data_IF_512462690318
#
_entry.id   IF_512462690318
#
_cell.length_a   1.000
_cell.length_b   1.000
_cell.length_c   1.000
_cell.angle_alpha   90.00
_cell.angle_beta   90.00
_cell.angle_gamma   90.00
#
_symmetry.space_group_name_H-M   'P 1'
#
loop_
_entity.id
_entity.type
_entity.pdbx_description
1 polymer ?
#
# COMPACT_ATOMS: atom_id res chain seq x y z
N UNK A 1 -31.61 7.11 2.23
CA UNK A 1 -30.95 5.92 1.54
C UNK A 1 -29.31 5.07 2.60
N UNK A 2 -29.10 5.65 3.57
CA UNK A 2 -28.35 4.93 4.81
C UNK A 2 -28.50 4.75 5.46
N UNK A 3 -30.45 4.65 6.00
CA UNK A 3 -30.51 4.28 6.83
C UNK A 3 -30.18 4.70 8.71
N UNK A 4 -29.44 5.44 8.38
CA UNK A 4 -28.77 6.19 10.03
C UNK A 4 -29.85 7.42 10.31
N UNK A 5 -29.26 7.96 11.70
CA UNK A 5 -30.10 8.91 12.56
C UNK A 5 -29.11 10.30 11.48
N UNK A 6 -30.47 10.97 10.98
CA UNK A 6 -29.54 12.25 10.33
C UNK A 6 -29.30 13.41 10.74
N UNK A 7 -29.69 13.51 12.15
CA UNK A 7 -28.88 14.59 12.92
C UNK A 7 -26.95 14.43 13.64
N UNK A 8 -27.44 12.87 13.68
CA UNK A 8 -26.04 12.51 14.11
C UNK A 8 -25.37 12.58 12.90
N UNK A 9 -25.84 12.08 11.55
CA UNK A 9 -24.47 12.13 10.17
C UNK A 9 -24.29 13.62 10.14
N UNK A 10 -25.49 14.91 10.05
CA UNK A 10 -25.37 15.79 10.14
C UNK A 10 -23.84 16.30 11.10
N UNK A 11 -24.44 16.47 12.82
CA UNK A 11 -23.12 16.37 12.98
C UNK A 11 -21.91 15.73 13.15
N UNK A 12 -22.06 14.96 12.82
CA UNK A 12 -20.44 13.91 12.32
C UNK A 12 -20.20 14.66 10.96
N UNK A 13 -20.38 15.37 10.16
CA UNK A 13 -20.05 16.16 8.76
C UNK A 13 -19.65 17.67 9.24
N UNK A 14 -20.06 18.43 10.18
CA UNK A 14 -19.81 19.64 10.16
C UNK A 14 -19.24 19.68 11.44
N UNK A 15 -19.27 18.74 12.58
CA UNK A 15 -19.04 19.78 14.01
C UNK A 15 -17.94 18.43 14.53
N UNK A 16 -16.76 18.91 14.69
CA UNK A 16 -15.52 18.63 15.86
C UNK A 16 -15.73 18.94 16.99
N UNK A 17 -15.43 17.41 17.75
CA UNK A 17 -15.77 17.85 19.26
C UNK A 17 -14.22 17.07 19.73
N UNK A 18 -13.56 18.67 20.75
CA UNK A 18 -12.36 18.49 20.97
C UNK A 18 -12.66 18.08 22.79
N UNK A 19 -11.76 17.09 23.22
CA UNK A 19 -11.80 16.89 24.49
C UNK A 19 -10.89 17.81 24.93
N UNK A 20 -10.77 18.46 26.28
CA UNK A 20 -10.56 19.76 27.25
C UNK A 20 -9.86 18.40 28.63
N UNK A 21 -9.13 18.86 29.91
CA UNK A 21 -8.97 18.24 31.11
C UNK A 21 -10.37 18.54 31.64
N UNK A 22 -11.48 19.59 31.51
CA UNK A 22 -12.65 19.57 32.46
C UNK A 22 -13.68 19.63 31.19
N UNK A 23 -14.57 19.84 30.33
CA UNK A 23 -14.91 19.95 29.55
C UNK A 23 -14.74 19.47 28.29
N UNK A 24 -15.74 19.18 27.08
CA UNK A 24 -15.96 18.74 26.10
C UNK A 24 -16.84 19.92 25.02
N UNK A 25 -15.72 20.65 24.38
CA UNK A 25 -16.19 21.96 23.35
C UNK A 25 -16.42 20.94 22.06
N UNK A 26 -17.26 21.53 21.67
CA UNK A 26 -18.18 21.33 20.18
C UNK A 26 -17.63 22.87 19.52
N UNK A 27 -17.15 22.14 18.08
CA UNK A 27 -16.79 23.74 17.28
C UNK A 27 -17.29 23.14 16.27
N UNK A 28 -18.11 24.23 14.78
CA UNK A 28 -18.31 23.90 13.92
C UNK A 28 -17.11 23.77 12.73
N UNK A 29 -16.79 23.41 11.83
CA UNK A 29 -15.77 22.47 10.80
C UNK A 29 -16.12 23.60 9.87
N UNK A 30 -14.88 24.27 9.30
CA UNK A 30 -14.88 24.88 8.25
C UNK A 30 -15.20 24.14 6.56
N UNK A 31 -15.54 25.05 6.18
CA UNK A 31 -15.91 24.29 4.78
C UNK A 31 -15.30 23.46 3.68
N UNK A 32 -13.86 23.68 4.30
CA UNK A 32 -12.75 22.75 3.98
C UNK A 32 -13.16 21.28 4.43
N UNK A 33 -12.83 21.72 5.47
CA UNK A 33 -12.64 20.29 6.58
C UNK A 33 -14.52 19.21 6.44
N UNK A 34 -15.47 20.41 6.20
CA UNK A 34 -16.10 19.37 6.01
C UNK A 34 -16.71 18.98 4.91
N UNK A 35 -16.16 19.37 3.90
CA UNK A 35 -16.05 18.90 2.36
C UNK A 35 -15.03 17.28 2.77
N UNK A 36 -13.72 17.37 3.11
CA UNK A 36 -13.04 16.60 3.65
C UNK A 36 -13.72 15.29 4.63
N UNK A 37 -14.45 15.65 5.13
CA UNK A 37 -15.08 14.60 6.17
C UNK A 37 -16.32 13.47 4.84
N UNK A 38 -16.77 14.58 3.74
CA UNK A 38 -18.19 14.02 3.27
C UNK A 38 -17.47 12.83 2.47
N UNK A 39 -16.13 13.42 1.88
CA UNK A 39 -15.36 12.61 0.93
C UNK A 39 -14.80 11.49 1.54
N UNK A 40 -14.27 11.76 2.85
CA UNK A 40 -13.89 10.30 3.41
C UNK A 40 -15.03 9.47 3.86
N UNK A 41 -16.18 9.75 4.27
CA UNK A 41 -17.72 8.98 4.22
C UNK A 41 -17.72 8.12 3.49
N UNK A 42 -17.97 9.10 2.35
CA UNK A 42 -18.18 8.63 0.84
C UNK A 42 -17.23 7.35 0.49
N UNK A 43 -15.83 7.27 0.65
CA UNK A 43 -14.80 6.84 0.43
C UNK A 43 -14.99 5.57 1.50
N UNK A 44 -15.56 5.09 2.78
CA UNK A 44 -15.44 4.99 3.61
C UNK A 44 -16.63 3.61 3.45
N UNK A 45 -17.90 4.38 3.24
CA UNK A 45 -18.81 3.57 2.75
C UNK A 45 -18.91 2.49 1.69
N UNK A 46 -18.24 3.37 0.59
CA UNK A 46 -17.67 2.02 -0.36
C UNK A 46 -16.84 1.44 -0.06
N UNK A 47 -16.02 1.29 0.47
CA UNK A 47 -14.69 0.34 0.73
C UNK A 47 -15.81 -0.65 1.31
N UNK A 48 -16.89 -0.45 2.76
CA UNK A 48 -17.19 -1.38 3.45
C UNK A 48 -18.26 -1.95 2.78
N UNK A 49 -18.85 -1.60 1.72
CA UNK A 49 -20.01 -2.03 0.66
C UNK A 49 -19.17 -2.82 -0.37
N UNK A 50 -17.77 -3.05 -0.84
CA UNK A 50 -16.72 -3.98 -1.32
C UNK A 50 -16.50 -4.94 -0.94
N UNK A 51 -16.08 -4.74 0.51
CA UNK A 51 -15.85 -5.88 1.07
C UNK A 51 -16.72 -6.67 1.78
N UNK A 52 -17.87 -5.99 2.21
CA UNK A 52 -19.22 -6.69 2.22
C UNK A 52 -19.50 -7.66 0.79
N UNK A 53 -19.88 -7.42 -0.34
CA UNK A 53 -19.76 -8.05 -1.32
C UNK A 53 -19.01 -9.28 -1.30
N UNK A 54 -17.39 -9.23 -1.64
CA UNK A 54 -16.62 -10.10 -1.39
C UNK A 54 -16.93 -11.00 -0.07
N UNK A 55 -17.08 -10.69 0.68
CA UNK A 55 -17.37 -11.40 1.85
C UNK A 55 -18.74 -12.52 0.98
N UNK A 56 -20.02 -11.81 0.87
CA UNK A 56 -20.99 -12.83 0.15
C UNK A 56 -20.69 -13.37 -0.48
N UNK A 57 -19.75 -12.92 -1.49
CA UNK A 57 -19.42 -13.53 -2.81
C UNK A 57 -18.81 -15.04 -2.36
N UNK A 58 -17.51 -14.69 -1.45
CA UNK A 58 -16.74 -15.94 -0.34
C UNK A 58 -17.40 -16.66 -0.22
N UNK A 59 -18.28 -16.61 0.77
CA UNK A 59 -19.66 -17.00 1.54
C UNK A 59 -20.26 -18.23 0.48
N UNK A 60 -20.85 -17.67 -0.22
CA UNK A 60 -21.42 -18.65 -1.18
C UNK A 60 -20.68 -19.14 -2.62
N UNK A 61 -19.29 -18.95 -2.68
CA UNK A 61 -18.84 -19.86 -3.61
C UNK A 61 -18.70 -21.69 -2.22
N UNK A 62 -18.22 -20.76 -1.06
CA UNK A 62 -17.76 -21.94 -0.10
C UNK A 62 -16.11 -22.22 -0.39
N UNK A 63 -15.63 -22.57 0.34
CA UNK A 63 -13.92 -23.76 0.05
C UNK A 63 -14.44 -25.00 1.10
N UNK A 64 -13.67 -25.94 0.61
CA UNK A 64 -13.67 -27.19 1.32
C UNK A 64 -12.13 -27.18 2.61
N UNK A 65 -12.88 -26.85 3.79
CA UNK A 65 -11.68 -26.49 4.96
C UNK A 65 -10.55 -27.81 4.43
N UNK A 66 -10.95 -29.03 4.22
CA UNK A 66 -10.48 -30.01 4.34
C UNK A 66 -9.47 -30.10 2.71
N UNK A 67 -9.36 -29.15 2.42
CA UNK A 67 -8.42 -29.83 0.98
C UNK A 67 -7.09 -29.35 1.01
N UNK A 68 -6.44 -30.52 0.45
CA UNK A 68 -5.10 -30.58 0.76
C UNK A 68 -4.23 -29.31 -0.85
N UNK A 69 -5.27 -28.96 -1.20
CA UNK A 69 -4.35 -28.03 -2.02
C UNK A 69 -5.52 -27.34 -2.83
N UNK A 70 -4.52 -25.85 -2.95
CA UNK A 70 -4.75 -24.95 -3.63
C UNK A 70 -4.70 -24.17 -5.00
N UNK A 71 -5.76 -24.01 -5.74
CA UNK A 71 -4.90 -23.45 -6.82
C UNK A 71 -5.29 -21.34 -6.67
N UNK A 72 -4.32 -21.22 -6.72
CA UNK A 72 -4.49 -19.18 -6.79
C UNK A 72 -4.29 -18.74 -8.43
N UNK A 73 -5.18 -17.82 -8.66
CA UNK A 73 -4.71 -16.98 -10.04
C UNK A 73 -4.48 -15.76 -9.38
N UNK A 74 -3.43 -14.86 -9.88
CA UNK A 74 -3.61 -13.49 -9.22
C UNK A 74 -3.41 -12.38 -10.78
N UNK A 75 -4.83 -11.51 -10.46
CA UNK A 75 -5.04 -10.95 -11.49
C UNK A 75 -4.58 -9.11 -11.13
N UNK A 76 -3.44 -8.79 -11.86
CA UNK A 76 -2.45 -7.52 -10.68
C UNK A 76 -2.33 -6.16 -12.36
N UNK A 77 -2.36 -5.23 -11.48
CA UNK A 77 -1.53 -4.52 -12.96
C UNK A 77 -0.17 -4.42 -12.83
N UNK A 78 0.09 -4.31 -13.96
CA UNK A 78 1.76 -4.44 -14.06
C UNK A 78 2.13 -2.79 -14.18
N UNK A 79 3.62 -3.06 -14.25
CA UNK A 79 4.70 -1.26 -13.82
C UNK A 79 3.97 -0.22 -14.49
N UNK A 80 3.86 0.56 -13.87
CA UNK A 80 3.17 2.17 -14.36
C UNK A 80 4.16 3.13 -14.33
N UNK A 81 4.26 3.80 -15.77
CA UNK A 81 4.76 4.98 -15.82
C UNK A 81 4.32 6.33 -16.11
N UNK A 82 3.69 7.40 -15.46
CA UNK A 82 3.06 8.38 -16.11
C UNK A 82 4.08 9.84 -15.92
N UNK A 83 3.64 10.97 -16.49
CA UNK A 83 4.15 12.04 -16.61
C UNK A 83 4.19 12.38 -15.08
N UNK A 84 3.60 12.28 -14.27
CA UNK A 84 2.76 12.63 -13.01
C UNK A 84 2.75 11.78 -12.04
N UNK A 85 3.95 10.71 -11.34
CA UNK A 85 2.88 9.29 -10.58
C UNK A 85 2.82 10.05 -8.97
N UNK A 86 1.63 9.32 -8.81
CA UNK A 86 1.37 9.32 -7.19
C UNK A 86 1.70 8.59 -6.09
N UNK A 87 1.13 8.30 -5.10
CA UNK A 87 1.88 7.32 -4.15
C UNK A 87 0.87 6.07 -4.79
N UNK A 88 0.17 6.01 -5.26
CA UNK A 88 -0.66 4.53 -6.17
C UNK A 88 0.09 3.92 -6.94
N UNK A 89 0.91 4.55 -7.31
CA UNK A 89 2.04 4.48 -8.64
C UNK A 89 2.55 3.62 -7.97
N UNK A 90 3.44 4.21 -6.82
CA UNK A 90 4.53 3.63 -5.99
C UNK A 90 4.13 2.62 -5.75
N UNK A 91 3.02 2.64 -4.94
CA UNK A 91 2.25 1.01 -4.30
C UNK A 91 1.90 0.09 -5.66
N UNK A 92 1.82 0.48 -6.63
CA UNK A 92 1.52 -0.52 -7.96
C UNK A 92 2.33 -1.32 -8.49
N UNK A 93 3.96 -0.71 -7.93
CA UNK A 93 5.17 -0.70 -8.34
C UNK A 93 6.11 -1.72 -7.82
N UNK A 94 5.56 -1.16 -6.60
CA UNK A 94 6.14 -2.25 -5.26
C UNK A 94 5.47 -3.19 -5.01
N UNK A 95 4.22 -3.38 -5.58
CA UNK A 95 4.05 -4.44 -5.56
C UNK A 95 4.10 -5.27 -6.59
N UNK A 96 4.40 -4.96 -8.07
CA UNK A 96 5.24 -5.55 -8.88
C UNK A 96 6.79 -5.88 -8.70
N UNK A 97 7.83 -5.05 -8.07
CA UNK A 97 8.69 -4.82 -7.27
C UNK A 97 8.77 -6.29 -6.72
N UNK A 98 7.97 -6.81 -5.50
CA UNK A 98 7.82 -7.91 -4.55
C UNK A 98 7.74 -8.99 -5.39
N UNK A 99 6.67 -9.35 -6.48
CA UNK A 99 6.48 -10.42 -7.23
C UNK A 99 7.22 -10.69 -8.16
N UNK A 100 8.52 -9.94 -8.70
CA UNK A 100 9.48 -10.20 -9.54
C UNK A 100 10.66 -10.64 -8.31
N UNK A 101 10.71 -10.30 -7.28
CA UNK A 101 11.58 -10.42 -6.54
C UNK A 101 10.97 -12.12 -5.87
N UNK A 102 9.71 -12.67 -5.31
CA UNK A 102 9.27 -13.62 -5.73
C UNK A 102 9.58 -15.01 -6.51
N UNK A 103 9.25 -14.21 -8.03
CA UNK A 103 9.84 -15.12 -9.15
C UNK A 103 11.42 -15.58 -9.27
N UNK A 104 12.22 -14.15 -8.90
CA UNK A 104 13.63 -14.81 -8.80
C UNK A 104 14.05 -15.67 -7.71
N UNK A 105 13.33 -15.90 -6.47
CA UNK A 105 13.79 -16.55 -5.53
C UNK A 105 13.29 -18.01 -5.80
N UNK A 106 11.78 -18.11 -6.28
CA UNK A 106 11.12 -19.06 -6.08
C UNK A 106 11.24 -20.24 -7.75
N UNK A 107 11.49 -19.58 -8.51
CA UNK A 107 11.98 -20.22 -9.88
C UNK A 107 13.35 -20.80 -10.07
N UNK A 108 14.23 -19.40 -9.67
CA UNK A 108 15.74 -19.74 -9.77
C UNK A 108 15.90 -20.94 -9.18
N UNK A 109 15.37 -20.87 -7.32
CA UNK A 109 16.01 -21.93 -6.60
C UNK A 109 15.65 -23.08 -6.73
N UNK A 110 14.45 -23.22 -7.16
CA UNK A 110 13.74 -24.45 -7.18
C UNK A 110 14.38 -25.28 -8.95
N UNK A 111 14.35 -24.56 -9.05
CA UNK A 111 14.93 -25.18 -10.96
C UNK A 111 16.54 -25.49 -10.67
N UNK A 112 17.40 -24.90 -9.58
CA UNK A 112 18.63 -25.27 -9.36
C UNK A 112 18.43 -26.37 -8.38
N UNK A 113 17.84 -26.48 -7.52
CA UNK A 113 17.59 -27.79 -6.20
C UNK A 113 16.99 -28.63 -7.30
N UNK A 114 15.87 -29.08 -8.44
CA UNK A 114 15.99 -29.69 -9.34
C UNK A 114 16.82 -30.46 -10.62
N UNK A 115 17.64 -29.24 -11.06
CA UNK A 115 19.07 -29.57 -11.85
C UNK A 115 19.79 -30.41 -11.26
N UNK A 116 20.14 -30.37 -9.54
CA UNK A 116 21.71 -31.12 -8.72
C UNK A 116 20.71 -32.30 -8.68
N UNK A 117 19.28 -32.38 -8.06
CA UNK A 117 18.63 -33.64 -7.79
C UNK A 117 18.84 -34.49 -9.53
N UNK A 118 18.77 -34.37 -10.59
CA UNK A 118 18.60 -34.97 -11.51
C UNK A 118 20.05 -35.08 -12.32
N UNK A 119 21.19 -34.57 -11.54
CA UNK A 119 22.48 -34.59 -11.45
C UNK A 119 22.83 -33.85 -13.17
N UNK A 120 22.05 -33.54 -13.47
CA UNK A 120 22.38 -32.11 -14.62
C UNK A 120 23.20 -31.46 -14.84
N UNK A 121 24.29 -31.56 -15.56
CA UNK A 121 25.60 -30.40 -15.82
C UNK A 121 25.37 -29.16 -15.93
N UNK A 122 24.87 -28.55 -15.29
CA UNK A 122 24.44 -26.97 -14.95
C UNK A 122 25.81 -25.87 -14.69
N UNK A 123 25.78 -24.79 -15.11
CA UNK A 123 26.55 -23.56 -14.26
C UNK A 123 25.59 -22.53 -13.99
N UNK A 124 25.87 -22.20 -12.59
CA UNK A 124 25.31 -21.35 -11.85
C UNK A 124 24.70 -19.65 -12.78
N UNK A 125 23.77 -19.64 -13.21
CA UNK A 125 23.58 -18.08 -13.72
C UNK A 125 23.14 -16.97 -13.21
N UNK A 126 23.92 -16.59 -13.02
CA UNK A 126 24.06 -15.21 -12.25
C UNK A 126 23.04 -13.47 -12.93
N UNK A 127 21.92 -13.80 -11.77
CA UNK A 127 20.69 -12.85 -11.66
C UNK A 127 20.59 -11.51 -11.08
N UNK A 128 20.34 -10.42 -12.17
CA UNK A 128 20.26 -8.88 -10.78
C UNK A 128 19.01 -9.43 -10.03
N UNK A 129 19.46 -9.14 -8.71
CA UNK A 129 18.42 -9.06 -7.35
C UNK A 129 17.78 -7.98 -7.59
N UNK A 130 16.63 -7.83 -7.22
CA UNK A 130 16.11 -6.08 -7.00
C UNK A 130 15.85 -6.33 -4.93
N UNK A 131 16.84 -6.80 -4.57
CA UNK A 131 16.81 -6.56 -2.92
C UNK A 131 16.81 -5.03 -2.81
N UNK A 132 18.11 -4.48 -3.14
CA UNK A 132 17.99 -2.72 -3.08
C UNK A 132 17.43 -2.17 -3.10
N UNK A 133 16.78 -2.12 -4.53
CA UNK A 133 15.18 -0.90 -4.70
C UNK A 133 13.87 -2.06 -3.40
N UNK A 134 13.72 -3.21 -3.40
CA UNK A 134 13.09 -3.15 -2.07
C UNK A 134 13.39 -2.55 -0.72
N UNK A 135 14.78 -3.06 -0.32
CA UNK A 135 15.08 -2.40 0.98
C UNK A 135 14.75 -0.82 0.71
N UNK A 136 15.34 0.16 -0.23
CA UNK A 136 15.02 0.97 -0.74
C UNK A 136 13.55 2.01 0.05
N UNK A 137 12.40 1.13 -0.48
CA UNK A 137 11.31 1.40 -0.06
C UNK A 137 10.66 0.71 1.25
N UNK A 138 10.92 -0.35 1.64
CA UNK A 138 10.43 -0.92 2.62
C UNK A 138 11.36 -1.01 3.72
N UNK A 139 12.68 -1.27 3.82
CA UNK A 139 13.45 -1.50 4.77
C UNK A 139 13.15 -0.44 6.39
N UNK A 140 13.11 -1.22 7.61
CA UNK A 140 12.99 -0.27 8.93
C UNK A 140 14.08 -0.78 9.56
N UNK A 141 15.06 0.31 9.93
CA UNK A 141 14.12 2.14 9.95
C UNK A 141 15.14 2.35 7.96
N UNK A 142 14.39 3.72 7.54
CA UNK A 142 14.76 4.43 6.77
C UNK A 142 14.53 4.07 5.48
N UNK A 143 13.73 3.13 5.16
CA UNK A 143 13.14 3.06 3.76
C UNK A 143 12.14 4.16 3.50
N UNK A 144 11.40 4.17 2.50
CA UNK A 144 10.55 5.30 1.86
C UNK A 144 9.34 5.01 2.79
N UNK A 145 8.71 4.05 2.86
CA UNK A 145 7.79 3.85 3.48
C UNK A 145 7.53 4.22 5.26
N UNK A 146 8.55 3.84 5.81
CA UNK A 146 8.85 4.15 7.18
C UNK A 146 9.03 5.55 7.39
N UNK A 147 9.85 6.49 6.41
CA UNK A 147 9.60 7.92 6.13
C UNK A 147 8.94 8.70 6.13
N UNK A 148 7.84 7.88 5.14
CA UNK A 148 5.84 8.33 5.30
C UNK A 148 5.37 8.20 6.78
N UNK A 149 5.32 7.01 6.96
CA UNK A 149 5.04 7.04 8.41
C UNK A 149 5.69 7.74 9.62
N UNK A 150 6.57 8.03 10.07
CA UNK A 150 7.29 9.12 10.62
C UNK A 150 6.71 10.35 10.28
N UNK A 151 6.78 10.96 9.05
CA UNK A 151 6.83 12.50 8.68
C UNK A 151 5.16 12.25 9.01
N UNK A 152 4.07 11.57 8.54
CA UNK A 152 2.84 11.49 8.91
C UNK A 152 2.44 12.19 10.65
N UNK A 153 3.73 11.01 11.64
CA UNK A 153 3.29 11.50 13.18
C UNK A 153 3.91 12.99 13.12
N UNK A 154 4.44 13.16 12.53
CA UNK A 154 5.43 14.77 13.01
C UNK A 154 4.90 15.74 11.91
N UNK A 155 3.68 15.56 11.20
CA UNK A 155 3.13 16.63 10.19
C UNK A 155 2.11 17.58 11.36
N UNK A 156 1.64 16.06 12.69
CA UNK A 156 1.16 16.73 13.64
C UNK A 156 1.84 17.88 14.82
N UNK A 157 2.96 18.10 13.97
CA UNK A 157 3.98 18.86 15.30
C UNK A 157 5.02 19.64 14.17
N UNK A 158 4.37 20.29 13.04
CA UNK A 158 5.00 21.55 12.97
C UNK A 158 6.28 21.97 11.26
N UNK A 159 6.34 20.26 10.76
CA UNK A 159 7.36 20.53 9.71
C UNK A 159 6.82 20.21 8.72
N UNK A 160 7.23 21.10 7.07
CA UNK A 160 6.37 20.68 5.85
C UNK A 160 7.68 19.04 5.55
N UNK A 161 6.70 18.24 4.66
CA UNK A 161 6.72 16.98 4.57
C UNK A 161 8.20 17.20 3.37
N UNK A 162 7.96 18.11 2.35
CA UNK A 162 9.24 18.14 1.42
C UNK A 162 10.51 17.89 1.94
N UNK A 163 10.96 18.33 2.59
CA UNK A 163 12.70 17.94 3.31
C UNK A 163 13.60 17.07 3.21
N UNK A 164 12.44 15.99 4.31
CA UNK A 164 13.25 14.91 4.47
C UNK A 164 13.70 14.08 3.50
N UNK A 165 12.24 13.80 2.82
CA UNK A 165 12.64 12.92 1.62
C UNK A 165 13.10 13.42 0.10
N UNK A 166 13.16 14.89 0.15
CA UNK A 166 13.92 15.24 -0.57
C UNK A 166 15.81 15.17 -0.49
N UNK A 167 15.81 15.10 0.98
CA UNK A 167 17.21 14.90 1.50
C UNK A 167 17.65 13.16 1.01
N UNK A 168 16.24 12.30 1.51
CA UNK A 168 16.70 10.65 1.29
C UNK A 168 16.54 10.66 -0.47
N UNK A 169 16.02 11.07 -0.78
CA UNK A 169 16.39 11.07 -2.46
C UNK A 169 17.28 11.81 -3.11
N UNK A 170 17.87 13.25 -2.28
CA UNK A 170 19.18 13.18 -2.78
C UNK A 170 20.85 12.74 -2.71
N UNK A 171 20.14 11.58 -1.52
CA UNK A 171 21.17 10.86 -0.89
C UNK A 171 21.02 9.76 -1.61
N UNK A 172 20.10 9.07 -1.85
CA UNK A 172 19.84 7.85 -2.61
C UNK A 172 19.79 8.35 -4.53
N UNK A 173 20.43 8.08 -5.17
CA UNK A 173 20.80 8.20 -6.29
C UNK A 173 20.26 6.99 -7.64
N UNK A 174 18.75 7.07 -7.33
CA UNK A 174 18.40 5.99 -8.18
C UNK A 174 17.19 6.22 -9.51
N UNK A 175 16.60 7.75 -9.38
CA UNK A 175 15.92 8.33 -10.31
C UNK A 175 16.30 9.35 -11.61
N UNK A 176 17.72 8.61 -11.20
CA UNK A 176 18.49 8.81 -13.35
C UNK A 176 18.66 7.84 -14.16
N UNK A 177 17.60 7.91 -14.84
CA UNK A 177 17.62 7.69 -16.37
C UNK A 177 18.27 6.11 -16.65
N UNK A 178 17.55 5.08 -16.37
CA UNK A 178 18.14 3.49 -17.16
C UNK A 178 16.89 2.61 -16.64
N UNK A 179 15.91 2.71 -17.25
CA UNK A 179 14.76 2.57 -18.08
C UNK A 179 14.83 2.24 -19.87
N UNK A 180 15.27 1.77 -19.90
CA UNK A 180 15.38 1.36 -21.73
C UNK A 180 15.68 -0.20 -21.59
N UNK A 181 14.93 -0.98 -21.65
CA UNK A 181 14.92 -1.98 -22.45
C UNK A 181 13.34 -2.28 -22.73
#
# INVERSE_FOLDING_TARGET
>A
MLRCDVQGLEDGLIKREMATRDETITKSLDIFAAAVCRDGLAKTLYSFLFDWIVTKINESIGQDPNSSSVIGVLDIYGFESFTINSFEQLCINFTNEKLQQHFNQHVFKMEQEEYTKEEINWSNIDFIDNIDVLDLIEKKPGGVIALLDEAWYLTFIFIPFSLPILLFFKNNYFWKSEILY
#
